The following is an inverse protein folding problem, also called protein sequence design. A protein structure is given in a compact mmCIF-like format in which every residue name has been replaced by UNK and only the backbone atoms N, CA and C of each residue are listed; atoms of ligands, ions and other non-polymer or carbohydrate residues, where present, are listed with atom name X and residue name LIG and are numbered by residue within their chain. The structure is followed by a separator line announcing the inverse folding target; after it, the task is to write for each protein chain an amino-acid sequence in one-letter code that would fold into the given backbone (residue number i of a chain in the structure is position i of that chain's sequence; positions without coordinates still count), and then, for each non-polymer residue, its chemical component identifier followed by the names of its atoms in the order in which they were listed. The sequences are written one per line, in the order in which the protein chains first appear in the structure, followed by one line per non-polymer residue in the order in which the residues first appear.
data_IF_964805489927
#
_entry.id   IF_964805489927
#
_cell.length_a   1.000
_cell.length_b   1.000
_cell.length_c   1.000
_cell.angle_alpha   90.00
_cell.angle_beta   90.00
_cell.angle_gamma   90.00
#
_symmetry.space_group_name_H-M   'P 1'
#
loop_
_entity.id
_entity.type
_entity.pdbx_description
1 polymer ?
#
# COMPACT_ATOMS: atom_id res chain seq x y z
N UNK A 1 -22.01 15.28 -5.70
CA UNK A 1 -21.97 15.91 -4.78
C UNK A 1 -22.82 17.38 -4.99
N UNK A 2 -23.84 17.91 -4.21
CA UNK A 2 -24.51 19.24 -5.06
C UNK A 2 -23.86 20.32 -3.94
N UNK A 3 -23.88 21.95 -4.38
CA UNK A 3 -23.50 22.96 -4.09
C UNK A 3 -23.26 23.07 -2.43
N UNK A 4 -24.93 22.74 -1.77
CA UNK A 4 -24.81 22.78 -0.42
C UNK A 4 -23.89 21.53 0.27
N UNK A 5 -23.64 20.14 -0.25
CA UNK A 5 -22.83 19.78 0.37
C UNK A 5 -21.70 20.11 0.26
N UNK A 6 -20.90 20.80 -0.91
CA UNK A 6 -19.90 20.98 -0.58
C UNK A 6 -19.59 21.98 0.22
N UNK A 7 -20.27 22.92 0.32
CA UNK A 7 -19.98 24.27 1.17
C UNK A 7 -20.36 23.38 2.71
N UNK A 8 -20.71 22.32 2.83
CA UNK A 8 -20.93 22.07 4.14
C UNK A 8 -19.47 21.27 4.47
N UNK A 9 -18.81 20.64 3.45
CA UNK A 9 -17.77 19.87 3.95
C UNK A 9 -16.91 20.84 3.73
N UNK A 10 -16.23 21.80 3.07
CA UNK A 10 -15.30 23.08 3.41
C UNK A 10 -15.49 23.63 4.92
N UNK A 11 -16.51 23.58 5.30
CA UNK A 11 -17.01 24.42 6.80
C UNK A 11 -16.51 23.20 8.13
N UNK A 12 -16.44 22.01 7.36
CA UNK A 12 -16.20 21.26 8.73
C UNK A 12 -14.38 21.02 8.44
N UNK A 13 -14.11 21.25 7.38
CA UNK A 13 -12.77 21.21 7.16
C UNK A 13 -11.85 22.48 7.45
N UNK A 14 -12.86 23.74 7.92
CA UNK A 14 -12.47 25.04 7.98
C UNK A 14 -11.70 25.72 7.49
N UNK A 15 -12.13 25.60 5.81
CA UNK A 15 -11.32 25.95 4.58
C UNK A 15 -12.48 27.08 4.05
N UNK A 16 -11.73 28.35 3.68
CA UNK A 16 -12.61 28.62 2.35
C UNK A 16 -12.46 28.21 1.20
N UNK A 17 -13.39 28.42 0.09
CA UNK A 17 -13.53 28.66 -0.95
C UNK A 17 -12.48 28.81 -1.85
N UNK A 18 -12.54 30.05 -1.66
CA UNK A 18 -10.81 30.72 -2.02
C UNK A 18 -9.63 29.98 -1.85
N UNK A 19 -9.28 29.80 -0.56
CA UNK A 19 -8.37 28.77 -0.49
C UNK A 19 -8.47 27.20 -1.10
N UNK A 20 -9.27 26.61 -1.02
CA UNK A 20 -9.85 25.55 -1.76
C UNK A 20 -9.35 25.74 -3.63
N UNK A 21 -9.93 26.80 -3.85
CA UNK A 21 -9.43 26.88 -5.52
C UNK A 21 -8.32 27.21 -5.54
N UNK A 22 -7.37 28.07 -4.86
CA UNK A 22 -5.84 28.61 -5.39
C UNK A 22 -5.29 26.75 -4.98
N UNK A 23 -5.41 26.31 -3.99
CA UNK A 23 -4.56 25.07 -3.39
C UNK A 23 -5.10 24.11 -4.57
N UNK A 24 -6.10 23.79 -5.06
CA UNK A 24 -6.63 23.12 -6.31
C UNK A 24 -5.74 23.92 -7.86
N UNK A 25 -5.59 24.82 -7.76
CA UNK A 25 -5.36 25.22 -8.93
C UNK A 25 -3.53 25.13 -8.63
N UNK A 26 -3.11 25.33 -7.83
CA UNK A 26 -1.31 24.85 -7.64
C UNK A 26 -1.44 23.07 -7.36
N UNK A 27 -2.46 22.76 -7.39
CA UNK A 27 -2.09 20.58 -7.22
C UNK A 27 -1.88 20.34 -8.46
N UNK A 28 -3.19 21.26 -9.60
CA UNK A 28 -3.05 21.16 -11.25
C UNK A 28 -2.18 21.66 -12.08
N UNK A 29 -1.46 22.73 -11.44
CA UNK A 29 -0.37 22.99 -11.84
C UNK A 29 0.79 22.31 -11.42
N UNK A 30 1.09 21.39 -10.48
CA UNK A 30 2.02 20.09 -9.94
C UNK A 30 1.52 19.37 -10.67
N UNK A 31 0.63 18.68 -10.98
CA UNK A 31 0.30 17.61 -11.40
C UNK A 31 0.49 17.78 -12.74
N UNK A 32 0.32 19.04 -13.73
CA UNK A 32 0.75 19.37 -15.35
C UNK A 32 2.04 19.29 -15.36
N UNK A 33 3.10 19.77 -14.30
CA UNK A 33 4.73 20.38 -14.46
C UNK A 33 4.90 18.30 -14.30
N UNK A 34 4.75 17.54 -13.36
CA UNK A 34 5.30 16.49 -13.41
C UNK A 34 4.66 15.68 -15.18
N UNK A 35 3.02 15.96 -15.41
CA UNK A 35 3.27 15.25 -16.93
C UNK A 35 4.01 15.61 -17.60
N UNK A 36 4.60 16.79 -17.59
CA UNK A 36 5.15 17.27 -18.72
C UNK A 36 6.82 16.70 -19.04
N UNK A 37 7.05 16.22 -17.60
CA UNK A 37 8.36 15.46 -18.11
C UNK A 37 8.42 13.96 -17.21
N UNK A 38 7.20 13.64 -17.34
CA UNK A 38 6.78 12.09 -17.77
C UNK A 38 5.98 11.92 -18.67
N UNK A 39 5.14 12.26 -19.60
CA UNK A 39 4.80 11.83 -20.93
C UNK A 39 6.07 11.51 -21.89
N UNK A 40 7.42 11.77 -21.87
CA UNK A 40 8.31 11.46 -22.82
C UNK A 40 8.85 10.12 -22.22
N UNK A 41 8.18 9.28 -20.90
CA UNK A 41 9.05 7.90 -20.39
C UNK A 41 8.40 7.00 -21.53
N UNK A 42 9.13 6.72 -22.05
CA UNK A 42 9.05 5.03 -23.10
C UNK A 42 9.74 4.24 -22.47
N UNK A 43 9.59 2.74 -22.38
CA UNK A 43 9.77 1.82 -21.72
C UNK A 43 10.14 0.68 -23.00
N UNK A 44 11.33 0.54 -23.53
CA UNK A 44 11.94 -0.61 -25.09
C UNK A 44 11.34 -1.84 -24.24
N UNK A 45 11.24 -2.81 -25.83
CA UNK A 45 11.04 -4.01 -24.88
C UNK A 45 12.07 -5.02 -24.29
N UNK A 46 13.69 -4.36 -24.96
CA UNK A 46 14.36 -5.10 -24.36
C UNK A 46 14.44 -4.94 -22.72
N UNK A 47 14.34 -3.64 -22.20
CA UNK A 47 14.22 -3.26 -20.60
C UNK A 47 13.24 -4.04 -19.65
N UNK A 48 11.71 -4.64 -20.79
CA UNK A 48 11.07 -5.10 -20.17
C UNK A 48 11.27 -7.14 -20.46
N UNK A 49 11.78 -6.96 -20.99
CA UNK A 49 12.75 -8.87 -21.27
C UNK A 49 13.65 -8.84 -20.29
N UNK A 50 14.67 -8.17 -20.04
CA UNK A 50 15.72 -7.71 -19.02
C UNK A 50 14.91 -8.18 -17.37
N UNK A 51 13.77 -7.12 -17.19
CA UNK A 51 12.76 -7.20 -15.56
C UNK A 51 12.51 -8.32 -15.51
N UNK A 52 11.61 -9.14 -16.71
CA UNK A 52 11.06 -10.25 -16.67
C UNK A 52 12.21 -11.34 -15.91
N UNK A 53 13.62 -10.90 -17.05
CA UNK A 53 14.70 -12.07 -16.82
C UNK A 53 15.22 -12.05 -15.65
N UNK A 54 15.20 -10.94 -14.88
CA UNK A 54 15.66 -10.63 -13.59
C UNK A 54 14.77 -11.13 -12.49
N UNK A 55 13.75 -10.97 -12.51
CA UNK A 55 12.45 -10.97 -11.79
C UNK A 55 11.84 -12.14 -11.58
N UNK A 56 12.04 -13.56 -12.04
CA UNK A 56 11.31 -14.40 -12.98
C UNK A 56 10.51 -15.20 -11.71
N UNK A 57 10.71 -15.14 -10.29
CA UNK A 57 10.22 -15.75 -9.16
C UNK A 57 8.93 -14.90 -8.63
N UNK A 58 8.65 -13.34 -9.27
CA UNK A 58 7.78 -12.86 -9.17
C UNK A 58 6.72 -13.10 -9.87
N UNK A 59 6.76 -13.56 -11.04
CA UNK A 59 5.95 -14.24 -12.37
C UNK A 59 5.81 -15.38 -11.95
N UNK A 60 6.08 -16.08 -11.16
CA UNK A 60 5.04 -17.31 -10.46
C UNK A 60 3.81 -17.30 -9.93
N UNK A 61 2.86 -17.88 -10.06
CA UNK A 61 1.46 -18.11 -9.24
C UNK A 61 1.96 -19.09 -8.69
N UNK A 62 1.91 -19.04 -7.19
CA UNK A 62 2.41 -19.87 -6.34
C UNK A 62 1.18 -20.90 -6.12
N UNK A 63 1.26 -22.04 -5.63
CA UNK A 63 -0.22 -22.51 -4.94
C UNK A 63 -1.48 -21.97 -4.51
N UNK A 64 -2.35 -21.95 -5.17
CA UNK A 64 -2.95 -20.73 -4.56
C UNK A 64 -4.88 -21.59 -4.79
N UNK A 65 -5.74 -20.37 -4.09
CA UNK A 65 -7.38 -20.75 -4.76
C UNK A 65 -7.87 -19.57 -4.76
N UNK A 66 -9.13 -19.10 -5.38
CA UNK A 66 -9.85 -18.32 -6.15
C UNK A 66 -10.95 -18.21 -5.08
N UNK A 67 -11.62 -17.18 -4.25
CA UNK A 67 -12.45 -17.66 -3.16
C UNK A 67 -13.62 -16.89 -2.85
N UNK A 68 -14.85 -16.83 -3.16
CA UNK A 68 -15.68 -16.01 -2.37
C UNK A 68 -16.50 -16.63 -1.02
N UNK A 69 -16.66 -15.32 -0.35
CA UNK A 69 -16.93 -15.31 1.19
C UNK A 69 -18.71 -15.19 1.17
N UNK A 70 -18.98 -15.83 2.13
CA UNK A 70 -20.21 -15.04 2.78
C UNK A 70 -19.76 -15.20 4.52
N UNK A 71 -20.13 -13.96 5.16
CA UNK A 71 -19.36 -13.71 6.62
C UNK A 71 -20.34 -12.69 7.57
N UNK A 72 -20.43 -13.67 8.41
CA UNK A 72 -21.98 -12.92 9.72
C UNK A 72 -21.01 -13.22 10.82
N UNK A 73 -20.75 -11.22 11.40
CA UNK A 73 -20.28 -11.22 12.22
C UNK A 73 -21.61 -11.30 13.36
N UNK A 74 -20.83 -11.65 15.02
CA UNK A 74 -21.91 -11.88 15.90
C UNK A 74 -21.82 -9.95 16.65
N UNK A 75 -21.17 -8.96 16.57
CA UNK A 75 -21.25 -7.96 16.74
C UNK A 75 -22.47 -6.69 16.29
N UNK A 76 -22.49 -6.34 16.57
CA UNK A 76 -23.87 -5.46 16.08
C UNK A 76 -23.32 -3.61 15.21
N UNK A 77 -23.08 -4.41 13.82
CA UNK A 77 -22.66 -3.48 12.98
C UNK A 77 -23.65 -2.76 12.17
N UNK A 78 -25.30 -2.53 12.94
CA UNK A 78 -26.26 -1.70 12.52
C UNK A 78 -27.13 -1.78 11.06
N UNK A 79 -26.32 -3.17 10.62
CA UNK A 79 -27.45 -4.20 9.22
C UNK A 79 -28.59 -4.22 9.76
N UNK A 80 -29.48 -4.08 8.95
CA UNK A 80 -31.12 -4.75 8.95
C UNK A 80 -31.22 -6.18 9.22
N UNK A 81 -29.90 -6.52 8.72
CA UNK A 81 -30.76 -8.30 8.88
C UNK A 81 -29.34 -8.75 10.45
N UNK A 82 -28.53 -8.03 11.00
CA UNK A 82 -27.73 -8.40 11.78
C UNK A 82 -27.79 -9.27 12.80
N UNK A 83 -26.81 -9.98 12.80
CA UNK A 83 -26.42 -10.74 14.01
C UNK A 83 -25.81 -10.30 15.46
N UNK A 84 -26.61 -9.83 16.37
CA UNK A 84 -26.37 -9.60 17.72
C UNK A 84 -25.52 -10.06 18.88
N UNK A 85 -25.66 -11.08 18.39
CA UNK A 85 -24.78 -12.21 19.82
C UNK A 85 -24.01 -13.76 18.54
N UNK A 86 -23.36 -14.68 19.32
CA UNK A 86 -22.84 -15.43 18.90
C UNK A 86 -23.95 -16.82 18.34
N UNK A 87 -24.42 -16.75 19.72
CA UNK A 87 -25.73 -17.73 18.95
C UNK A 87 -26.36 -16.88 17.68
N UNK A 88 -27.21 -15.84 17.84
CA UNK A 88 -27.67 -15.38 16.46
C UNK A 88 -26.90 -15.54 15.04
N UNK A 89 -25.82 -15.42 15.62
CA UNK A 89 -24.69 -15.23 14.25
C UNK A 89 -24.01 -16.85 13.46
N UNK A 90 -24.53 -17.78 14.66
CA UNK A 90 -24.10 -19.09 14.54
C UNK A 90 -25.40 -19.84 13.69
N UNK A 91 -26.52 -19.24 14.11
CA UNK A 91 -28.34 -19.34 14.01
C UNK A 91 -28.84 -19.26 12.39
N UNK A 92 -27.70 -17.69 11.77
CA UNK A 92 -27.88 -17.10 11.35
C UNK A 92 -27.02 -17.68 9.70
N UNK A 93 -25.93 -17.78 10.08
CA UNK A 93 -25.28 -18.94 8.95
C UNK A 93 -25.40 -20.18 8.71
N UNK A 94 -25.58 -20.12 9.74
CA UNK A 94 -26.53 -22.23 9.27
C UNK A 94 -27.88 -21.88 8.74
N UNK A 95 -28.82 -21.71 8.52
CA UNK A 95 -29.54 -21.01 7.91
C UNK A 95 -29.15 -20.43 6.55
N UNK A 96 -28.17 -19.84 6.32
CA UNK A 96 -27.35 -19.10 4.94
C UNK A 96 -27.15 -20.89 4.49
N UNK A 97 -26.06 -21.72 5.05
CA UNK A 97 -26.20 -22.58 4.28
C UNK A 97 -27.19 -23.66 4.04
N UNK A 98 -27.94 -24.08 4.49
CA UNK A 98 -28.87 -24.37 4.26
C UNK A 98 -29.74 -23.64 2.77
N UNK A 99 -29.67 -22.63 2.68
CA UNK A 99 -30.23 -21.54 1.28
C UNK A 99 -29.36 -22.10 0.17
N UNK A 100 -28.07 -21.97 0.58
CA UNK A 100 -27.17 -22.67 -0.71
C UNK A 100 -27.24 -23.83 -1.47
N UNK A 101 -28.10 -24.28 -0.26
CA UNK A 101 -28.58 -26.06 -1.43
C UNK A 101 -29.64 -26.07 -2.42
N UNK A 102 -30.17 -24.25 -2.17
CA UNK A 102 -30.68 -24.39 -3.51
C UNK A 102 -31.22 -23.28 -4.38
N UNK A 103 -30.24 -22.37 -3.61
CA UNK A 103 -29.74 -20.79 -4.03
C UNK A 103 -28.77 -20.73 -5.00
N UNK A 104 -28.36 -20.25 -5.37
CA UNK A 104 -27.04 -19.36 -6.09
C UNK A 104 -25.93 -18.22 -4.63
N UNK A 105 -24.94 -18.87 -4.69
CA UNK A 105 -24.16 -18.51 -3.76
C UNK A 105 -24.20 -16.59 -3.48
N UNK A 106 -23.54 -15.91 -5.09
CA UNK A 106 -23.24 -14.83 -5.15
C UNK A 106 -24.63 -13.71 -5.18
N UNK A 107 -26.11 -14.30 -5.14
CA UNK A 107 -26.83 -13.99 -4.96
C UNK A 107 -27.14 -13.94 -3.52
N UNK A 108 -26.71 -14.83 -2.92
CA UNK A 108 -26.65 -15.00 -0.96
C UNK A 108 -26.03 -14.06 -0.24
N UNK A 109 -24.83 -14.33 -1.18
CA UNK A 109 -23.80 -13.39 -0.41
C UNK A 109 -24.43 -11.87 -0.74
N UNK A 110 -24.82 -11.37 -1.78
CA UNK A 110 -24.98 -9.92 -1.87
C UNK A 110 -26.45 -9.62 -0.77
N UNK A 111 -27.13 -10.77 -0.67
CA UNK A 111 -28.32 -10.34 0.33
C UNK A 111 -27.67 -10.42 1.72
N UNK A 112 -27.26 -11.47 2.52
CA UNK A 112 -27.12 -12.18 3.72
C UNK A 112 -25.51 -11.55 4.10
N UNK A 113 -24.39 -11.45 3.24
CA UNK A 113 -23.27 -11.32 3.67
C UNK A 113 -22.93 -9.99 4.55
N UNK A 114 -22.19 -9.96 5.78
CA UNK A 114 -22.07 -8.89 6.39
C UNK A 114 -20.81 -8.53 6.06
N UNK A 115 -19.75 -8.76 5.15
CA UNK A 115 -18.59 -8.61 4.14
C UNK A 115 -18.86 -7.73 3.09
N UNK A 116 -18.20 -6.54 3.07
CA UNK A 116 -18.08 -5.35 2.28
C UNK A 116 -17.60 -6.45 0.76
N UNK A 117 -17.01 -7.90 0.57
CA UNK A 117 -17.02 -8.49 -0.17
C UNK A 117 -18.67 -8.94 -0.87
N UNK A 118 -19.61 -8.58 -0.38
CA UNK A 118 -21.23 -8.65 -0.67
C UNK A 118 -21.54 -7.89 -1.98
N UNK A 119 -21.10 -6.95 -2.22
CA UNK A 119 -21.27 -5.91 -3.42
C UNK A 119 -20.96 -6.93 -4.64
N UNK A 120 -19.80 -7.86 -4.41
CA UNK A 120 -18.76 -8.22 -5.91
C UNK A 120 -19.55 -9.81 -5.57
N UNK A 121 -20.55 -10.14 -5.00
CA UNK A 121 -21.17 -11.49 -4.48
C UNK A 121 -20.39 -12.38 -3.66
N UNK A 122 -19.91 -11.99 -2.95
CA UNK A 122 -18.60 -12.61 -2.03
C UNK A 122 -17.46 -12.53 -2.69
N UNK A 123 -16.91 -12.28 -4.01
CA UNK A 123 -15.87 -12.11 -4.19
C UNK A 123 -14.77 -11.88 -3.99
N UNK A 124 -13.73 -12.50 -3.23
CA UNK A 124 -12.70 -12.17 -2.46
C UNK A 124 -11.03 -12.27 -3.27
N UNK A 125 -11.60 -12.94 -4.47
CA UNK A 125 -10.05 -13.11 -5.42
C UNK A 125 -9.45 -14.28 -5.25
N UNK A 126 -7.97 -14.20 -5.55
CA UNK A 126 -6.74 -15.39 -5.78
C UNK A 126 -6.15 -15.01 -4.61
N UNK A 127 -6.21 -16.30 -3.60
CA UNK A 127 -5.11 -15.89 -2.46
C UNK A 127 -4.11 -17.11 -2.37
N UNK A 128 -2.95 -16.97 -2.29
CA UNK A 128 -1.43 -18.16 -2.33
C UNK A 128 -1.64 -18.85 -0.98
N UNK A 129 -1.51 -20.07 -0.87
CA UNK A 129 -1.26 -20.50 0.48
C UNK A 129 -0.66 -20.20 1.82
N UNK A 130 0.28 -19.24 1.28
CA UNK A 130 0.72 -18.70 1.67
C UNK A 130 0.36 -17.38 2.37
N UNK A 131 -0.26 -16.22 1.87
CA UNK A 131 -0.86 -15.30 2.04
C UNK A 131 -2.02 -15.76 2.97
N UNK A 132 -2.97 -16.94 2.70
CA UNK A 132 -3.72 -17.65 3.83
C UNK A 132 -3.35 -17.77 4.62
N UNK A 133 -2.74 -18.31 5.13
CA UNK A 133 -1.62 -18.51 6.21
C UNK A 133 -1.22 -17.17 7.30
N UNK A 134 -0.53 -16.23 6.63
CA UNK A 134 -0.62 -14.82 6.65
C UNK A 134 -2.05 -14.08 7.43
N UNK A 135 -2.61 -14.05 6.43
CA UNK A 135 -3.83 -13.73 6.78
C UNK A 135 -5.00 -14.45 7.73
N UNK A 136 -4.26 -15.43 8.77
CA UNK A 136 -4.86 -15.70 10.07
C UNK A 136 -5.72 -17.30 9.56
N UNK A 137 -5.80 -17.75 8.57
CA UNK A 137 -6.80 -18.71 8.12
C UNK A 137 -6.31 -19.93 9.27
N UNK A 138 -7.30 -20.99 9.74
CA UNK A 138 -6.95 -21.93 10.08
C UNK A 138 -6.04 -22.98 9.46
N UNK A 139 -4.90 -23.83 9.77
CA UNK A 139 -4.66 -24.77 9.24
C UNK A 139 -5.71 -25.71 8.24
N UNK A 140 -6.37 -25.98 9.17
CA UNK A 140 -7.46 -27.36 8.95
C UNK A 140 -8.19 -26.58 8.04
N UNK A 141 -8.54 -25.26 7.73
CA UNK A 141 -9.33 -25.02 6.72
C UNK A 141 -8.87 -24.94 5.36
N UNK A 142 -7.26 -24.54 5.41
CA UNK A 142 -6.58 -24.21 4.20
C UNK A 142 -6.06 -25.91 3.75
N UNK A 143 -5.97 -26.58 4.56
CA UNK A 143 -5.67 -28.13 4.28
C UNK A 143 -7.49 -28.49 3.58
N UNK A 144 -8.34 -28.65 4.13
CA UNK A 144 -9.77 -28.46 3.18
C UNK A 144 -9.61 -27.85 1.97
N UNK A 145 -9.68 -26.58 2.21
CA UNK A 145 -9.40 -25.58 0.48
C UNK A 145 -8.39 -26.38 -0.70
N UNK A 146 -7.29 -26.65 -0.03
CA UNK A 146 -6.73 -27.38 -1.28
C UNK A 146 -6.40 -29.07 -1.23
N UNK A 147 -7.31 -29.61 0.03
CA UNK A 147 -7.57 -30.61 0.17
C UNK A 147 -8.35 -31.46 -1.28
N UNK A 148 -8.46 -32.86 -1.79
CA UNK A 148 -9.18 -33.23 -2.82
C UNK A 148 -10.88 -33.48 -2.36
N UNK A 149 -11.40 -32.86 -1.40
CA UNK A 149 -12.52 -33.30 -1.44
C UNK A 149 -13.43 -31.75 -1.57
N UNK A 150 -12.52 -30.64 -1.65
CA UNK A 150 -13.20 -29.16 -2.62
C UNK A 150 -12.87 -29.43 -3.52
N UNK A 151 -14.05 -29.45 -4.64
CA UNK A 151 -13.73 -29.17 -5.85
C UNK A 151 -14.15 -27.79 -6.49
N UNK A 152 -14.01 -27.40 -7.96
CA UNK A 152 -14.51 -26.13 -7.92
C UNK A 152 -15.84 -25.66 -7.98
N UNK A 153 -16.50 -25.00 -7.18
CA UNK A 153 -17.91 -24.61 -7.62
C UNK A 153 -18.55 -25.02 -5.53
N UNK A 154 -17.69 -25.68 -5.28
CA UNK A 154 -18.09 -26.38 -3.66
C UNK A 154 -17.89 -25.32 -2.81
N UNK A 155 -18.40 -25.33 -1.71
CA UNK A 155 -18.40 -24.60 -0.51
C UNK A 155 -18.04 -25.41 0.93
N UNK A 156 -17.60 -24.74 1.60
CA UNK A 156 -17.48 -25.04 3.25
C UNK A 156 -18.79 -25.03 3.82
N UNK A 157 -18.56 -25.83 4.84
CA UNK A 157 -19.21 -26.18 5.99
C UNK A 157 -19.01 -24.63 6.96
N UNK A 158 -19.89 -24.14 7.46
CA UNK A 158 -19.81 -22.82 8.70
C UNK A 158 -18.73 -23.31 9.25
N UNK A 159 -17.44 -22.06 9.62
CA UNK A 159 -16.48 -22.27 9.96
C UNK A 159 -16.32 -20.88 10.74
N UNK A 160 -15.88 -20.99 12.07
CA UNK A 160 -15.84 -19.86 12.96
C UNK A 160 -14.11 -20.07 13.04
N UNK A 161 -14.15 -18.48 12.38
CA UNK A 161 -12.73 -18.06 13.01
C UNK A 161 -12.32 -16.34 13.20
N UNK A 162 -11.51 -16.31 13.72
CA UNK A 162 -11.63 -14.86 14.26
C UNK A 162 -12.42 -13.30 14.97
N UNK A 163 -13.72 -14.39 15.58
CA UNK A 163 -14.79 -14.31 16.25
C UNK A 163 -15.78 -13.76 15.20
N UNK A 164 -15.49 -14.29 13.43
CA UNK A 164 -16.93 -14.35 13.00
C UNK A 164 -16.90 -15.60 11.93
N UNK A 165 -18.21 -15.76 11.57
CA UNK A 165 -18.49 -16.85 10.71
C UNK A 165 -18.36 -17.15 9.58
N UNK A 166 -18.17 -17.77 8.61
CA UNK A 166 -17.65 -17.80 7.35
C UNK A 166 -18.34 -19.05 6.80
N UNK A 167 -18.44 -18.87 5.57
CA UNK A 167 -18.95 -19.85 4.40
C UNK A 167 -17.38 -19.65 3.21
N UNK A 168 -16.56 -20.41 3.03
CA UNK A 168 -16.04 -20.27 1.55
C UNK A 168 -16.76 -20.83 0.58
N UNK A 169 -16.88 -20.36 -0.71
CA UNK A 169 -16.63 -21.73 -1.91
C UNK A 169 -15.22 -21.03 -2.99
N UNK A 170 -15.19 -22.39 -3.29
CA UNK A 170 -13.89 -22.49 -4.48
C UNK A 170 -14.50 -22.11 -5.29
N UNK A 171 -13.87 -21.00 -6.29
CA UNK A 171 -14.01 -20.33 -7.63
C UNK A 171 -13.25 -21.15 -8.33
N UNK A 172 -11.79 -21.13 -7.91
CA UNK A 172 -10.70 -21.50 -8.84
C UNK A 172 -9.69 -22.41 -7.86
N UNK A 173 -8.49 -23.80 -8.07
CA UNK A 173 -8.03 -24.19 -7.28
C UNK A 173 -6.71 -24.27 -8.21
N UNK A 174 -5.68 -24.11 -7.74
CA UNK A 174 -4.13 -23.92 -8.21
C UNK A 174 -3.54 -24.49 -7.32
N UNK A 175 -3.07 -25.82 -7.81
CA UNK A 175 -1.97 -26.88 -6.96
C UNK A 175 -0.73 -26.57 -7.34
N UNK A 176 -0.71 -26.50 -8.37
CA UNK A 176 0.66 -26.08 -9.03
C UNK A 176 0.92 -24.80 -9.40
N UNK A 177 2.41 -24.89 -8.68
CA UNK A 177 2.65 -23.50 -9.25
C UNK A 177 3.24 -23.22 -11.22
N UNK A 178 1.98 -22.06 -10.96
CA UNK A 178 2.64 -21.63 -12.98
C UNK A 178 3.06 -20.47 -12.90
N UNK A 179 4.14 -20.81 -13.43
CA UNK A 179 4.81 -19.71 -13.87
C UNK A 179 4.49 -18.86 -15.31
N UNK A 180 4.16 -17.66 -15.00
CA UNK A 180 4.04 -17.01 -16.19
C UNK A 180 5.25 -16.63 -16.81
N UNK A 181 4.96 -16.57 -17.95
CA UNK A 181 6.18 -16.52 -18.74
C UNK A 181 5.70 -14.80 -19.81
N UNK A 182 6.55 -14.42 -20.04
CA UNK A 182 6.70 -13.16 -20.55
C UNK A 182 5.72 -13.07 -22.09
N UNK A 183 5.32 -14.30 -22.35
CA UNK A 183 4.17 -14.13 -24.08
C UNK A 183 3.10 -14.23 -22.56
N UNK A 184 2.74 -14.99 -21.52
CA UNK A 184 1.48 -14.81 -20.66
C UNK A 184 0.42 -13.22 -21.38
N UNK A 185 -1.00 -13.63 -20.99
CA UNK A 185 -1.55 -12.70 -21.07
C UNK A 185 -1.40 -11.30 -20.14
N UNK A 186 -1.19 -10.13 -20.53
CA UNK A 186 -0.82 -9.07 -19.53
C UNK A 186 0.67 -8.80 -18.79
N UNK A 187 1.37 -9.83 -19.03
CA UNK A 187 2.86 -9.91 -17.98
C UNK A 187 3.83 -8.43 -18.70
N UNK A 188 3.84 -8.51 -20.06
CA UNK A 188 4.71 -7.55 -21.05
C UNK A 188 3.93 -6.01 -20.25
N UNK A 189 2.38 -5.84 -20.43
CA UNK A 189 2.25 -4.45 -20.26
C UNK A 189 1.96 -4.27 -18.11
N UNK A 190 1.82 -5.14 -17.63
CA UNK A 190 2.21 -5.45 -16.01
C UNK A 190 3.18 -5.26 -16.00
N UNK A 191 4.61 -5.23 -16.40
CA UNK A 191 6.12 -5.10 -16.44
C UNK A 191 6.34 -3.37 -16.85
N UNK A 192 5.80 -3.31 -18.08
CA UNK A 192 5.53 -2.31 -18.70
C UNK A 192 5.04 -1.03 -18.23
N UNK A 193 3.98 -0.97 -17.12
CA UNK A 193 3.65 -0.48 -16.40
C UNK A 193 4.20 -0.11 -14.78
N UNK A 194 4.73 -0.83 -14.35
CA UNK A 194 5.53 -0.82 -13.02
C UNK A 194 7.21 -0.15 -13.82
N UNK A 195 7.68 -0.24 -15.23
CA UNK A 195 8.91 0.52 -15.28
C UNK A 195 8.62 1.86 -15.32
N UNK A 196 7.22 2.35 -16.02
CA UNK A 196 7.16 3.16 -16.06
C UNK A 196 6.93 4.26 -15.02
N UNK A 197 6.18 3.48 -13.87
CA UNK A 197 5.69 4.10 -12.72
C UNK A 197 7.13 4.46 -11.89
N UNK A 198 7.51 3.65 -12.58
CA UNK A 198 8.99 3.49 -10.91
C UNK A 198 9.90 4.45 -11.72
N UNK A 199 9.86 4.87 -12.84
CA UNK A 199 10.65 5.97 -13.54
C UNK A 199 10.01 7.45 -13.46
N UNK A 200 8.80 7.15 -13.70
CA UNK A 200 7.86 8.62 -13.36
C UNK A 200 8.09 8.82 -11.81
N UNK A 201 8.29 8.28 -10.65
CA UNK A 201 8.59 8.50 -9.36
C UNK A 201 10.10 8.95 -8.75
N UNK A 202 11.12 8.28 -9.85
CA UNK A 202 12.21 8.85 -9.77
C UNK A 202 12.00 10.08 -10.22
N UNK A 203 11.35 10.39 -11.40
CA UNK A 203 11.96 11.71 -12.04
C UNK A 203 10.66 12.96 -11.60
N UNK A 204 9.52 12.48 -10.61
CA UNK A 204 9.28 13.15 -9.50
C UNK A 204 10.09 13.74 -8.42
N UNK A 205 10.86 12.59 -7.75
CA UNK A 205 11.65 12.96 -6.93
C UNK A 205 13.07 14.17 -7.27
N UNK A 206 13.50 13.88 -8.48
CA UNK A 206 14.37 14.86 -9.29
C UNK A 206 13.69 16.18 -9.33
N UNK A 207 12.79 16.22 -9.97
CA UNK A 207 11.82 17.42 -9.79
C UNK A 207 11.45 18.54 -8.59
N UNK A 208 11.51 17.44 -7.80
CA UNK A 208 11.23 18.15 -6.45
C UNK A 208 12.60 18.20 -5.97
N UNK A 209 13.63 17.78 -5.92
CA UNK A 209 15.14 18.17 -5.52
C UNK A 209 15.88 19.31 -6.26
N UNK A 210 15.39 19.40 -7.28
CA UNK A 210 15.73 20.80 -8.59
C UNK A 210 14.84 22.42 -8.09
N UNK A 211 14.07 21.83 -7.92
CA UNK A 211 12.94 23.34 -8.06
C UNK A 211 13.53 23.31 -5.47
N UNK A 212 13.30 22.79 -4.73
CA UNK A 212 14.26 22.95 -3.76
C UNK A 212 15.61 23.24 -3.83
N UNK A 213 16.43 23.06 -4.14
CA UNK A 213 17.42 23.81 -4.50
C UNK A 213 17.31 25.25 -5.42
N UNK A 214 16.47 25.42 -5.93
CA UNK A 214 16.36 26.75 -6.72
C UNK A 214 15.66 27.63 -5.78
N UNK A 215 14.52 26.92 -5.44
CA UNK A 215 13.94 27.68 -4.09
C UNK A 215 14.96 28.89 -3.51
N UNK A 216 14.24 29.83 -3.43
CA UNK A 216 14.26 30.43 -1.85
C UNK A 216 13.80 30.69 -1.31
N UNK A 217 14.51 30.28 0.37
CA UNK A 217 13.52 29.52 1.13
C UNK A 217 13.86 31.01 1.92
N UNK A 218 12.66 31.86 2.24
CA UNK A 218 13.05 32.84 3.59
C UNK A 218 12.37 32.17 4.87
N UNK A 219 13.10 32.57 5.97
CA UNK A 219 12.13 32.42 6.89
C UNK A 219 11.65 33.87 7.61
N UNK A 220 10.58 33.80 6.91
CA UNK A 220 9.40 34.87 7.15
C UNK A 220 9.17 35.01 8.61
N UNK A 221 9.13 33.99 9.92
CA UNK A 221 9.34 34.21 11.45
C UNK A 221 10.78 34.83 12.06
N UNK A 222 11.62 34.28 11.25
CA UNK A 222 13.10 34.89 11.98
C UNK A 222 13.31 36.33 11.84
N UNK A 223 12.75 36.41 10.42
CA UNK A 223 12.74 38.23 9.83
C UNK A 223 11.78 39.20 10.56
N UNK A 224 10.27 38.51 10.95
CA UNK A 224 9.72 39.21 12.27
C UNK A 224 10.15 39.30 13.00
N UNK A 225 10.57 38.32 14.26
CA UNK A 225 11.25 38.62 15.34
C UNK A 225 12.78 39.70 15.53
N UNK A 226 13.53 39.57 14.29
CA UNK A 226 14.10 40.60 14.10
C UNK A 226 13.85 41.88 13.97
N UNK A 227 12.68 42.02 13.00
CA UNK A 227 12.17 43.37 12.95
C UNK A 227 11.54 43.85 13.66
N UNK A 228 10.88 43.13 14.49
CA UNK A 228 9.75 43.46 15.56
C UNK A 228 10.00 42.73 16.97
N UNK A 229 11.54 42.95 17.43
CA UNK A 229 11.94 42.44 18.64
C UNK A 229 11.22 42.28 20.11
N UNK A 230 10.13 43.47 19.90
CA UNK A 230 9.11 43.61 21.06
C UNK A 230 7.99 42.98 20.73
N UNK A 231 7.77 42.24 19.59
CA UNK A 231 6.32 40.99 19.69
C UNK A 231 6.99 39.51 19.59
N UNK A 232 7.93 39.11 20.23
CA UNK A 232 8.72 37.79 19.87
C UNK A 232 7.78 36.89 21.34
N UNK A 233 6.68 36.98 21.00
CA UNK A 233 5.39 36.09 21.66
C UNK A 233 5.51 36.19 23.11
N UNK A 234 4.71 36.05 24.14
CA UNK A 234 4.67 36.00 25.62
C UNK A 234 5.51 34.91 25.90
N UNK A 235 6.73 34.51 25.71
CA UNK A 235 7.21 33.80 26.45
C UNK A 235 7.54 34.09 27.89
N UNK A 236 7.20 33.20 29.23
CA UNK A 236 7.97 34.12 30.85
C UNK A 236 9.08 34.01 30.24
N UNK A 237 9.63 35.44 31.17
CA UNK A 237 11.22 35.29 31.24
C UNK A 237 11.39 34.71 32.47
N UNK A 238 12.04 33.32 32.57
CA UNK A 238 12.67 32.72 33.18
C UNK A 238 13.55 33.09 34.13
N UNK A 239 13.64 33.77 35.16
CA UNK A 239 15.11 34.20 35.57
C UNK A 239 16.16 33.29 35.99
N UNK A 240 17.16 33.36 34.83
CA UNK A 240 18.40 32.85 35.37
C UNK A 240 18.15 31.57 33.70
N UNK A 241 19.70 32.17 32.58
CA UNK A 241 19.35 31.17 31.62
C UNK A 241 20.46 32.10 30.76
N UNK A 242 21.75 32.43 31.24
CA UNK A 242 22.55 32.73 30.12
C UNK A 242 23.23 31.82 29.81
N UNK A 243 23.15 30.89 28.74
CA UNK A 243 23.93 29.70 28.71
C UNK A 243 23.48 29.70 26.65
N UNK A 244 24.32 30.14 26.33
CA UNK A 244 25.35 30.00 24.55
C UNK A 244 24.59 30.09 23.61
N UNK A 245 24.84 30.35 22.48
CA UNK A 245 24.56 30.34 21.15
C UNK A 245 24.65 28.73 20.05
N UNK A 246 23.18 28.55 19.33
CA UNK A 246 23.33 27.68 18.41
C UNK A 246 23.51 26.40 18.48
N UNK A 247 22.38 25.07 19.01
CA UNK A 247 22.50 23.86 18.16
C UNK A 247 21.97 24.47 17.19
N UNK A 248 22.93 24.18 16.11
CA UNK A 248 22.38 23.85 14.44
C UNK A 248 21.33 22.61 14.28
N UNK A 249 20.69 22.89 13.60
CA UNK A 249 19.75 21.61 13.77
C UNK A 249 20.32 20.47 12.63
N UNK A 250 20.21 19.25 13.86
CA UNK A 250 20.83 17.91 13.39
C UNK A 250 20.56 17.47 11.69
N UNK A 251 21.23 18.00 10.97
CA UNK A 251 20.54 17.12 10.19
C UNK A 251 20.54 15.21 9.98
N UNK A 252 19.39 14.93 10.37
CA UNK A 252 19.47 13.40 10.38
C UNK A 252 19.48 12.77 9.02
N UNK A 253 21.14 12.71 8.75
CA UNK A 253 21.44 11.74 7.91
C UNK A 253 21.52 10.32 9.02
N UNK A 254 20.42 9.23 8.52
CA UNK A 254 20.77 7.82 8.88
C UNK A 254 22.08 6.95 7.55
N UNK A 255 23.14 7.13 8.20
CA UNK A 255 24.26 6.59 7.64
C UNK A 255 25.00 5.54 8.47
N UNK A 256 25.10 4.51 8.00
CA UNK A 256 25.72 3.42 8.87
C UNK A 256 27.01 3.13 8.82
N UNK A 257 27.56 2.76 10.33
CA UNK A 257 29.02 2.76 10.59
C UNK A 257 29.96 1.81 9.54
N UNK A 258 31.06 2.47 9.54
CA UNK A 258 32.28 1.37 8.79
C UNK A 258 33.26 2.12 10.05
N UNK A 259 33.92 0.68 10.52
CA UNK A 259 34.48 1.27 11.87
C UNK A 259 36.23 1.63 10.96
N UNK A 260 36.84 2.48 11.81
CA UNK A 260 38.36 2.63 12.61
C UNK A 260 39.52 2.60 11.64
N UNK A 261 40.28 3.30 11.19
CA UNK A 261 41.69 3.28 11.31
C UNK A 261 42.41 2.54 12.63
N UNK A 262 43.55 1.94 11.90
CA UNK A 262 45.08 2.06 13.20
C UNK A 262 46.27 1.90 12.26
N UNK A 263 46.92 2.31 12.92
CA UNK A 263 47.97 3.25 11.70
C UNK A 263 50.03 2.56 11.28
N UNK A 264 50.00 3.68 10.58
CA UNK A 264 51.29 3.06 9.41
C UNK A 264 52.56 2.76 10.94
N UNK A 265 53.50 2.08 10.12
CA UNK A 265 54.90 3.44 9.71
C UNK A 265 55.65 2.30 8.40
N UNK A 266 56.47 3.30 7.99
CA UNK A 266 57.08 4.14 7.60
C UNK A 266 58.18 3.10 6.23
N UNK A 267 58.36 3.57 5.30
CA UNK A 267 59.26 3.93 4.01
C UNK A 267 60.28 2.62 3.51
N UNK A 268 60.43 2.06 2.55
CA UNK A 268 61.15 2.02 1.68
C UNK A 268 61.15 1.78 0.28
N UNK A 269 60.63 1.99 -0.97
CA UNK A 269 62.27 2.48 -1.80
C UNK A 269 62.01 2.02 -3.31
N UNK A 270 61.60 2.47 -4.57
CA UNK A 270 61.99 2.47 -5.67
C UNK A 270 62.32 0.85 -6.54
N UNK A 271 61.92 1.25 -7.41
CA UNK A 271 61.24 0.45 -8.73
C UNK A 271 61.86 -0.72 -10.19
N UNK A 272 61.43 -1.35 -10.54
CA UNK A 272 61.62 -2.30 -11.67
C UNK A 272 60.42 -2.59 -12.50
N UNK A 273 60.35 -1.95 -13.23
CA UNK A 273 60.32 -2.48 -15.00
C UNK A 273 60.03 -3.98 -14.99
N UNK A 274 58.97 -4.01 -16.18
CA UNK A 274 58.44 -4.63 -17.00
C UNK A 274 59.56 -5.99 -17.50
N UNK A 275 59.12 -7.34 -17.82
CA UNK A 275 58.81 -7.51 -18.93
C UNK A 275 57.94 -8.26 -19.59
N UNK A 276 57.55 -8.41 -20.88
CA UNK A 276 57.01 -9.08 -21.64
C UNK A 276 56.54 -10.66 -21.42
N UNK A 277 55.42 -11.35 -21.61
CA UNK A 277 55.53 -11.44 -23.25
C UNK A 277 53.67 -12.11 -23.29
#
# INVERSE_FOLDING_TARGET
MTEEEFQKQLKQQNQTEQSFREDSRKLLAIQKLQNKYTASVNISDREVEEYYAANKQQFVIGRGVELADIVVDPHDNGLQDDAKSEAEAKIKIDNIYQSLKTGDFAEIARAKSEDQSNVRGGDIGFATEDALKQNGFPQSLIDQLFGPSMQVGSYTQPVQFSGRWYIFKLKRKQLEAENRTLESSGVRQEITEALRSQRQQLLNGVLLEISLYEAKIVNNLASNMLNNPNNLGLRPASPGGASSPLASPAASTSATEAPSKVPSPKTSATPATSPKK
#
